data_IF_696365317478
#
_entry.id   IF_696365317478
#
_cell.length_a   1.000
_cell.length_b   1.000
_cell.length_c   1.000
_cell.angle_alpha   90.00
_cell.angle_beta   90.00
_cell.angle_gamma   90.00
#
_symmetry.space_group_name_H-M   'P 1'
#
loop_
_entity.id
_entity.type
_entity.pdbx_description
1 polymer ?
#
# COMPACT_ATOMS: atom_id res chain seq x y z
N UNK A 1 -24.76 -10.45 4.63
CA UNK A 1 -24.02 -11.54 3.15
C UNK A 1 -22.47 -11.06 3.56
N UNK A 2 -21.82 -11.42 3.87
CA UNK A 2 -20.62 -11.10 4.45
C UNK A 2 -19.89 -12.55 4.18
N UNK A 3 -19.09 -12.35 2.47
CA UNK A 3 -18.71 -13.80 1.37
C UNK A 3 -17.36 -13.75 2.59
N UNK A 4 -17.14 -14.88 3.05
CA UNK A 4 -15.81 -15.65 3.50
C UNK A 4 -15.24 -16.41 2.79
N UNK A 5 -14.42 -15.88 2.17
CA UNK A 5 -13.15 -16.00 1.28
C UNK A 5 -12.07 -16.98 2.13
N UNK A 6 -12.31 -18.29 1.50
CA UNK A 6 -11.64 -19.38 2.05
C UNK A 6 -9.86 -19.11 1.68
N UNK A 7 -9.19 -19.09 2.29
CA UNK A 7 -8.05 -19.35 2.20
C UNK A 7 -7.51 -20.48 1.56
N UNK A 8 -6.99 -20.83 0.14
CA UNK A 8 -6.39 -21.79 -0.33
C UNK A 8 -5.31 -21.93 0.00
N UNK A 9 -5.17 -22.39 1.10
CA UNK A 9 -3.48 -22.85 1.41
C UNK A 9 -3.25 -23.96 0.12
N UNK A 10 -2.50 -24.17 -0.77
CA UNK A 10 -1.91 -24.86 -1.63
C UNK A 10 -0.74 -24.43 -2.31
N UNK A 11 0.65 -24.88 -2.22
CA UNK A 11 1.57 -24.98 -2.67
C UNK A 11 1.94 -23.15 -3.35
N UNK A 12 2.92 -22.45 -3.22
CA UNK A 12 3.46 -21.13 -3.84
C UNK A 12 4.42 -22.31 -3.90
N UNK A 13 4.68 -22.96 -5.16
CA UNK A 13 5.68 -23.27 -5.99
C UNK A 13 6.36 -21.31 -6.56
N UNK A 14 6.81 -21.15 -5.62
CA UNK A 14 7.90 -19.72 -6.14
C UNK A 14 6.87 -19.26 -6.52
N UNK A 15 6.29 -18.02 -6.87
CA UNK A 15 5.09 -16.99 -7.45
C UNK A 15 6.18 -15.82 -7.41
N UNK A 16 6.23 -15.63 -8.96
CA UNK A 16 7.11 -14.36 -9.42
C UNK A 16 6.67 -13.16 -8.77
N UNK A 17 8.27 -12.71 -8.35
CA UNK A 17 8.09 -11.27 -7.53
C UNK A 17 7.09 -10.68 -8.23
N UNK A 18 6.55 -10.58 -9.02
CA UNK A 18 5.21 -9.44 -9.92
C UNK A 18 4.05 -10.19 -9.63
N UNK A 19 3.80 -11.46 -9.00
CA UNK A 19 2.79 -11.69 -8.51
C UNK A 19 2.04 -11.73 -7.10
N UNK A 20 3.32 -11.91 -6.60
CA UNK A 20 2.96 -11.19 -5.16
C UNK A 20 3.01 -10.07 -4.95
N UNK A 21 3.91 -9.09 -5.79
CA UNK A 21 3.31 -7.57 -5.57
C UNK A 21 1.91 -7.29 -5.84
N UNK A 22 1.63 -8.11 -6.93
CA UNK A 22 0.23 -7.65 -7.38
C UNK A 22 -0.91 -8.05 -6.68
N UNK A 23 -0.63 -9.16 -5.94
CA UNK A 23 -1.44 -9.81 -4.26
C UNK A 23 -1.43 -8.45 -3.56
N UNK A 24 -0.10 -7.75 -3.29
CA UNK A 24 -0.17 -7.62 -2.52
C UNK A 24 -1.05 -5.85 -2.66
N UNK A 25 -0.94 -5.86 -3.97
CA UNK A 25 -1.50 -4.20 -4.33
C UNK A 25 -2.96 -4.24 -4.42
N UNK A 26 -3.33 -5.32 -4.74
CA UNK A 26 -4.71 -5.88 -4.71
C UNK A 26 -5.84 -5.92 -2.91
N UNK A 27 -4.94 -6.64 -2.09
CA UNK A 27 -5.36 -6.79 -1.06
C UNK A 27 -4.71 -5.93 -0.09
N UNK A 28 -4.04 -4.36 -0.11
CA UNK A 28 -3.57 -3.35 0.66
C UNK A 28 -4.26 -2.12 -0.21
N UNK A 29 -4.75 -1.89 -1.25
CA UNK A 29 -4.64 -0.78 -1.59
C UNK A 29 -5.91 -0.11 -1.07
N UNK A 30 -7.10 -0.77 -0.74
CA UNK A 30 -8.42 -0.09 -0.24
C UNK A 30 -8.37 0.20 0.99
N UNK A 31 -7.50 -0.63 2.19
CA UNK A 31 -7.71 -0.29 3.85
C UNK A 31 -6.84 1.08 3.84
N UNK A 32 -5.66 1.19 2.58
CA UNK A 32 -4.58 2.14 3.23
C UNK A 32 -5.20 3.13 2.40
N UNK A 33 -5.60 3.71 1.11
CA UNK A 33 -6.48 5.01 1.02
C UNK A 33 -8.06 5.31 2.07
N UNK A 34 -8.37 4.13 2.27
CA UNK A 34 -8.95 4.59 3.43
C UNK A 34 -8.74 5.44 4.49
N UNK A 35 -7.46 4.55 5.28
CA UNK A 35 -6.65 5.12 6.74
C UNK A 35 -6.26 6.37 6.09
N UNK A 36 -5.34 6.52 5.49
CA UNK A 36 -5.17 7.65 4.29
C UNK A 36 -5.87 8.64 4.24
N UNK A 37 -7.28 8.26 3.62
CA UNK A 37 -8.49 9.58 3.83
C UNK A 37 -8.84 10.47 4.91
N UNK A 38 -9.06 9.27 5.92
CA UNK A 38 -9.51 9.16 7.81
C UNK A 38 -8.36 10.17 7.52
N UNK A 39 -7.15 10.02 7.57
CA UNK A 39 -6.29 10.96 8.44
C UNK A 39 -5.40 12.32 7.67
N UNK A 40 -5.68 12.62 6.12
CA UNK A 40 -5.50 13.49 5.58
C UNK A 40 -6.73 14.42 5.22
N UNK A 41 -8.27 13.77 5.28
CA UNK A 41 -9.35 14.92 5.19
C UNK A 41 -9.70 14.61 3.55
N UNK A 42 -8.81 14.12 2.92
CA UNK A 42 -9.15 14.46 1.44
C UNK A 42 -8.76 12.90 0.41
N UNK A 43 -9.54 12.52 0.18
CA UNK A 43 -9.59 11.22 -0.42
C UNK A 43 -8.91 10.84 -2.09
N UNK A 44 -9.06 12.08 -2.46
CA UNK A 44 -7.86 12.16 -3.89
C UNK A 44 -6.41 11.98 -3.19
N UNK A 45 -6.02 13.22 -2.45
CA UNK A 45 -4.46 12.94 -2.02
C UNK A 45 -4.39 11.61 -1.81
N UNK A 46 -5.60 10.86 -0.94
CA UNK A 46 -5.06 9.73 -0.12
C UNK A 46 -5.06 8.40 -1.37
N UNK A 47 -5.39 8.67 -2.16
CA UNK A 47 -5.62 7.81 -3.57
C UNK A 47 -3.99 7.85 -4.05
N UNK A 48 -3.69 9.04 -4.30
CA UNK A 48 -2.14 9.42 -5.15
C UNK A 48 -0.78 9.47 -4.05
N UNK A 49 -0.87 9.50 -2.51
CA UNK A 49 0.22 9.27 -1.52
C UNK A 49 -0.21 7.57 -1.60
N UNK A 50 -1.18 6.85 -1.59
CA UNK A 50 -1.29 5.54 -1.73
C UNK A 50 -0.49 4.55 -2.92
N UNK A 51 -0.60 5.16 -4.42
CA UNK A 51 -0.11 4.85 -5.37
C UNK A 51 1.41 5.27 -5.34
N UNK A 52 1.60 6.42 -4.73
CA UNK A 52 3.47 6.57 -4.91
C UNK A 52 4.35 5.82 -3.84
N UNK A 53 3.26 5.28 -2.61
CA UNK A 53 4.10 4.56 -2.02
C UNK A 53 3.91 3.43 -1.99
N UNK A 54 3.10 2.84 -3.15
CA UNK A 54 3.01 1.31 -4.13
C UNK A 54 4.18 1.46 -4.93
N UNK A 55 4.56 2.57 -5.69
CA UNK A 55 5.66 3.00 -6.59
C UNK A 55 6.80 2.82 -5.75
N UNK A 56 7.07 3.46 -4.28
CA UNK A 56 8.72 2.59 -4.31
C UNK A 56 8.20 1.80 -2.81
N UNK A 57 7.37 1.09 -2.97
CA UNK A 57 7.07 -0.39 -2.72
C UNK A 57 7.80 -1.18 -3.64
N UNK A 58 7.57 -1.34 -5.00
CA UNK A 58 7.91 -2.19 -6.06
C UNK A 58 9.49 -1.42 -6.63
N UNK A 59 10.21 -0.73 -6.11
CA UNK A 59 11.35 -0.50 -6.52
C UNK A 59 12.23 -0.89 -5.28
N UNK A 60 11.54 -1.79 -4.19
CA UNK A 60 12.68 -2.09 -3.06
C UNK A 60 11.37 -3.27 -2.59
N UNK A 61 10.79 -3.75 -3.05
CA UNK A 61 9.79 -5.03 -3.31
C UNK A 61 10.34 -6.38 -2.45
N UNK A 62 11.51 -6.67 -2.68
CA UNK A 62 11.98 -7.64 -1.52
C UNK A 62 12.40 -7.12 0.07
N UNK A 63 12.90 -6.53 0.39
CA UNK A 63 12.96 -5.35 1.41
C UNK A 63 11.58 -5.12 2.38
N UNK A 64 11.00 -4.96 1.60
CA UNK A 64 9.61 -4.56 1.48
C UNK A 64 8.40 -6.14 2.31
N UNK A 65 9.15 -6.71 1.30
CA UNK A 65 8.39 -8.10 1.89
C UNK A 65 9.03 -8.95 3.55
N UNK A 66 10.26 -8.32 3.75
CA UNK A 66 10.44 -8.72 4.80
C UNK A 66 10.74 -8.26 5.50
N UNK A 67 9.33 -7.33 5.62
CA UNK A 67 9.05 -6.13 6.83
C UNK A 67 8.38 -6.82 7.72
N UNK A 68 8.42 -6.90 8.90
CA UNK A 68 7.16 -7.45 10.09
C UNK A 68 5.93 -6.85 9.65
N UNK A 69 5.52 -5.45 8.91
CA UNK A 69 4.46 -5.25 8.74
C UNK A 69 4.43 -4.30 7.66
N UNK A 70 4.43 -4.83 6.11
CA UNK A 70 4.66 -3.97 5.14
C UNK A 70 3.03 -2.79 4.58
N UNK A 71 2.37 -3.43 5.29
CA UNK A 71 1.08 -2.44 4.89
C UNK A 71 1.10 -1.31 5.93
N UNK A 72 1.50 -1.53 7.38
CA UNK A 72 1.85 0.00 7.89
C UNK A 72 3.08 0.70 7.32
N UNK A 73 4.19 -0.15 6.71
CA UNK A 73 5.25 0.85 6.16
C UNK A 73 4.35 1.49 4.94
N UNK A 74 3.93 0.73 4.31
CA UNK A 74 2.94 1.49 2.95
C UNK A 74 2.25 2.85 3.43
N UNK A 75 1.34 3.05 4.52
CA UNK A 75 1.27 4.02 5.27
C UNK A 75 1.68 4.87 5.86
N UNK A 76 2.81 5.05 6.13
CA UNK A 76 3.65 5.79 6.53
C UNK A 76 4.42 6.37 5.54
N UNK A 77 4.65 5.88 4.06
CA UNK A 77 5.19 6.42 2.82
C UNK A 77 4.12 7.43 2.72
N UNK A 78 2.89 6.61 1.96
CA UNK A 78 2.13 7.36 1.74
C UNK A 78 1.67 9.30 2.32
N UNK A 79 1.78 9.36 3.86
CA UNK A 79 1.41 9.52 4.59
C UNK A 79 2.63 11.02 4.56
N UNK A 80 4.10 10.39 4.76
CA UNK A 80 4.64 11.42 4.51
C UNK A 80 4.97 11.72 3.17
N UNK A 81 4.51 11.10 2.22
CA UNK A 81 4.85 11.84 0.71
C UNK A 81 3.63 12.64 0.30
N UNK A 82 2.41 12.68 1.30
CA UNK A 82 1.75 14.11 1.14
C UNK A 82 1.45 15.12 2.22
N UNK A 83 2.16 15.36 3.18
CA UNK A 83 2.81 16.37 3.97
C UNK A 83 3.57 16.69 3.18
N UNK A 84 5.01 16.00 2.38
CA UNK A 84 5.93 16.45 1.64
C UNK A 84 5.35 17.56 0.75
N UNK A 85 4.28 17.05 -0.03
CA UNK A 85 3.66 17.34 -1.12
C UNK A 85 2.84 19.18 -0.70
N UNK A 86 2.24 18.73 0.80
CA UNK A 86 1.55 19.88 1.13
C UNK A 86 2.70 21.02 1.37
N UNK A 87 3.63 20.88 2.47
CA UNK A 87 4.69 21.80 2.23
C UNK A 87 4.96 22.63 1.12
N UNK A 88 5.51 21.57 -0.02
CA UNK A 88 5.93 22.16 -1.26
C UNK A 88 4.51 23.16 -1.66
N UNK A 89 3.62 23.47 -1.65
CA UNK A 89 2.91 23.83 -2.58
C UNK A 89 2.28 24.87 -1.96
N UNK A 90 3.14 25.35 -0.44
CA UNK A 90 2.93 26.40 0.46
C UNK A 90 4.46 27.12 0.21
N UNK A 91 5.04 26.81 -0.06
CA UNK A 91 6.75 27.83 -0.77
C UNK A 91 5.81 28.12 -1.86
#
# INVERSE_FOLDING_TARGET
>A
MRTRVVARTGAAASAAPADDFTAFVQQWTPPVVKALSATLGDPDLARDATQEALTRAWLRWPDVLSLANPPGWLYRVGLNWARSRYRRMRR
#
